data_IF_345017217142
#
_entry.id   IF_345017217142
#
_cell.length_a   1.000
_cell.length_b   1.000
_cell.length_c   1.000
_cell.angle_alpha   90.00
_cell.angle_beta   90.00
_cell.angle_gamma   90.00
#
_symmetry.space_group_name_H-M   'P 1'
#
loop_
_entity.id
_entity.type
_entity.pdbx_description
1 polymer ?
#
# COMPACT_ATOMS: atom_id res chain seq x y z
N UNK A 1 -17.68 3.75 17.70
CA UNK A 1 -18.40 4.37 18.63
C UNK A 1 -19.70 3.16 19.74
N UNK A 2 -20.02 2.31 18.83
CA UNK A 2 -20.89 1.23 19.20
C UNK A 2 -20.30 0.17 19.79
N UNK A 3 -18.81 -0.06 19.53
CA UNK A 3 -18.23 -1.43 20.17
C UNK A 3 -17.87 -0.91 21.82
N UNK A 4 -17.78 0.09 22.05
CA UNK A 4 -17.12 0.77 23.23
C UNK A 4 -18.11 0.76 24.63
N UNK A 5 -19.49 0.17 23.81
CA UNK A 5 -20.23 -0.51 24.98
C UNK A 5 -20.44 -1.90 25.55
N UNK A 6 -19.84 -2.11 25.66
CA UNK A 6 -19.54 -3.89 25.61
C UNK A 6 -18.55 -4.19 26.49
N UNK A 7 -17.38 -3.28 27.16
CA UNK A 7 -16.32 -3.46 28.19
C UNK A 7 -15.29 -4.04 28.15
N UNK A 8 -14.74 -3.89 26.49
CA UNK A 8 -13.85 -4.69 25.80
C UNK A 8 -12.71 -3.57 26.63
N UNK A 9 -11.66 -3.90 27.12
CA UNK A 9 -10.27 -3.19 27.50
C UNK A 9 -9.39 -2.42 26.33
N UNK A 10 -10.20 -1.20 25.95
CA UNK A 10 -9.29 -0.81 24.59
C UNK A 10 -8.89 0.53 25.20
N UNK A 11 -7.94 0.32 24.27
CA UNK A 11 -7.00 1.88 24.72
C UNK A 11 -7.81 3.43 24.53
N UNK A 12 -7.63 4.19 25.60
CA UNK A 12 -7.92 5.39 25.65
C UNK A 12 -7.16 6.29 24.57
N UNK A 13 -7.21 6.04 23.64
CA UNK A 13 -6.64 6.99 22.34
C UNK A 13 -6.86 8.53 22.34
N UNK A 14 -7.67 8.76 23.00
CA UNK A 14 -7.84 10.34 23.24
C UNK A 14 -6.82 10.91 24.48
N UNK A 15 -6.56 10.27 25.55
CA UNK A 15 -5.56 10.40 26.49
C UNK A 15 -4.12 10.01 26.37
N UNK A 16 -3.51 9.49 24.86
CA UNK A 16 -2.27 9.09 24.97
C UNK A 16 -2.03 10.55 24.56
N UNK A 17 -0.19 10.58 24.86
CA UNK A 17 0.50 11.65 24.93
C UNK A 17 1.23 11.19 23.30
N UNK A 18 1.97 12.86 22.58
CA UNK A 18 2.65 12.07 21.58
C UNK A 18 3.95 11.35 21.85
N UNK A 19 4.48 11.06 22.74
CA UNK A 19 5.76 10.03 23.09
C UNK A 19 5.13 8.67 22.21
N UNK A 20 3.61 8.55 22.43
CA UNK A 20 3.22 6.94 22.50
C UNK A 20 3.43 7.02 20.95
N UNK A 21 3.33 8.01 19.62
CA UNK A 21 3.56 8.48 18.44
C UNK A 21 5.60 7.98 17.86
N UNK A 22 5.91 8.07 18.71
CA UNK A 22 7.83 7.55 18.53
C UNK A 22 7.96 6.65 17.75
N UNK A 23 7.66 5.37 18.07
CA UNK A 23 7.92 3.99 17.38
C UNK A 23 7.28 3.71 16.11
N UNK A 24 6.11 4.56 15.85
CA UNK A 24 5.83 4.88 14.17
C UNK A 24 6.60 5.81 13.41
N UNK A 25 6.65 6.99 14.19
CA UNK A 25 7.11 7.82 13.48
C UNK A 25 8.66 7.11 13.26
N UNK A 26 9.68 6.39 13.93
CA UNK A 26 10.50 6.10 13.86
C UNK A 26 10.13 4.91 13.16
N UNK A 27 9.78 4.02 12.71
CA UNK A 27 9.61 2.81 11.85
C UNK A 27 9.78 3.62 10.73
N UNK A 28 8.38 4.90 10.80
CA UNK A 28 8.44 5.16 9.05
C UNK A 28 9.39 5.94 8.51
N UNK A 29 10.21 6.55 9.46
CA UNK A 29 11.62 7.03 9.26
C UNK A 29 12.87 5.78 8.96
N UNK A 30 12.80 4.70 9.29
CA UNK A 30 13.58 3.75 9.01
C UNK A 30 13.39 3.09 7.76
N UNK A 31 11.86 2.95 7.03
CA UNK A 31 10.82 2.49 5.85
C UNK A 31 12.15 3.76 4.93
N UNK A 32 12.16 5.53 4.78
CA UNK A 32 11.91 6.15 4.38
C UNK A 32 13.82 6.67 4.17
N UNK A 33 14.60 6.32 4.95
CA UNK A 33 16.04 6.49 5.28
C UNK A 33 16.82 4.79 4.86
N UNK A 34 16.44 3.98 5.86
CA UNK A 34 17.24 2.97 5.68
C UNK A 34 17.89 2.39 4.22
N UNK A 35 16.46 2.08 3.53
CA UNK A 35 16.85 1.39 1.96
C UNK A 35 18.24 2.56 1.38
N UNK A 36 18.12 3.88 1.36
CA UNK A 36 18.85 4.79 1.17
C UNK A 36 20.12 4.58 1.73
N UNK A 37 20.53 4.63 2.84
CA UNK A 37 21.99 4.95 3.42
C UNK A 37 22.56 3.39 3.59
N UNK A 38 21.66 2.39 3.80
CA UNK A 38 22.18 1.09 4.27
C UNK A 38 21.33 0.13 3.23
N UNK A 39 21.13 0.07 1.94
CA UNK A 39 20.29 -0.98 1.71
C UNK A 39 20.92 -2.06 1.74
N UNK A 40 21.70 -2.79 1.84
CA UNK A 40 22.11 -4.31 2.02
C UNK A 40 21.83 -4.70 3.55
N UNK A 41 21.95 -3.89 4.45
CA UNK A 41 21.46 -3.83 5.90
C UNK A 41 19.69 -3.96 5.96
N UNK A 42 19.49 -2.56 5.32
CA UNK A 42 17.86 -2.94 5.59
C UNK A 42 17.23 -4.35 4.58
N UNK A 43 17.94 -4.64 3.26
CA UNK A 43 16.85 -5.70 2.55
C UNK A 43 17.63 -7.22 3.77
N UNK A 44 18.23 -6.91 4.55
CA UNK A 44 18.09 -8.45 5.30
C UNK A 44 17.78 -8.18 6.78
N UNK A 45 17.51 -7.03 7.22
CA UNK A 45 17.20 -6.37 8.53
C UNK A 45 15.90 -6.02 8.87
N UNK A 46 14.91 -5.85 7.49
CA UNK A 46 13.64 -5.34 7.58
C UNK A 46 12.82 -5.71 8.43
N UNK A 47 12.11 -7.26 8.60
CA UNK A 47 11.60 -8.04 9.47
C UNK A 47 12.02 -7.15 10.93
N UNK A 48 13.41 -7.72 11.10
CA UNK A 48 14.03 -7.08 12.58
C UNK A 48 13.52 -6.39 13.37
N UNK A 49 13.70 -5.43 12.29
CA UNK A 49 13.31 -3.48 12.59
C UNK A 49 12.18 -3.24 12.94
N UNK A 50 11.15 -3.82 12.35
CA UNK A 50 9.63 -3.69 11.97
C UNK A 50 9.12 -4.20 13.81
N UNK A 51 9.74 -5.04 13.82
CA UNK A 51 9.48 -6.15 15.06
C UNK A 51 10.09 -5.45 16.23
N UNK A 52 11.26 -4.80 16.25
CA UNK A 52 11.68 -4.00 17.13
C UNK A 52 10.79 -2.81 17.78
N UNK A 53 10.37 -2.03 16.28
CA UNK A 53 9.69 -0.63 16.54
C UNK A 53 8.00 -1.23 17.46
N UNK A 54 7.50 -2.08 16.40
CA UNK A 54 6.10 -3.21 17.57
C UNK A 54 6.64 -2.91 18.55
N UNK A 55 7.62 -4.01 19.44
CA UNK A 55 7.70 -4.17 20.78
C UNK A 55 7.86 -3.16 21.71
N UNK A 56 8.53 -2.21 20.40
CA UNK A 56 8.52 -0.58 21.32
C UNK A 56 7.32 0.21 21.80
N UNK A 57 6.64 -0.03 20.97
CA UNK A 57 5.21 0.27 20.99
C UNK A 57 4.42 -0.76 22.50
N UNK A 58 4.19 -2.28 21.86
CA UNK A 58 3.39 -2.90 22.59
C UNK A 58 3.86 -3.05 24.16
N UNK A 59 5.11 -3.04 24.24
CA UNK A 59 5.79 -3.63 25.37
C UNK A 59 5.51 -2.30 26.49
N UNK A 60 5.56 -1.01 26.31
CA UNK A 60 4.99 0.04 27.39
C UNK A 60 3.41 -0.48 27.22
N UNK A 61 2.76 -0.55 26.16
CA UNK A 61 1.69 -0.33 26.37
C UNK A 61 0.94 -1.51 27.28
N UNK A 62 1.64 -2.67 27.31
CA UNK A 62 1.42 -3.91 28.09
C UNK A 62 1.65 -3.64 29.54
N UNK A 63 2.81 -2.69 29.85
CA UNK A 63 3.23 -2.20 31.60
C UNK A 63 2.27 -1.08 31.45
N UNK A 64 1.72 -0.31 31.16
CA UNK A 64 0.84 1.23 31.18
C UNK A 64 -0.67 0.98 31.61
N UNK A 65 -1.23 0.13 30.53
CA UNK A 65 -2.49 -0.25 30.47
C UNK A 65 -2.74 -1.54 30.79
N UNK A 66 -1.73 -2.59 31.16
CA UNK A 66 -2.28 -4.01 31.44
C UNK A 66 -2.21 -4.69 30.37
N UNK A 67 -1.57 -6.26 30.36
CA UNK A 67 -1.11 -7.15 29.26
C UNK A 67 -2.64 -7.61 28.61
N UNK A 68 -3.73 -7.60 29.62
CA UNK A 68 -4.80 -7.66 28.36
C UNK A 68 -5.08 -6.85 27.72
N UNK A 69 -4.88 -5.36 28.03
CA UNK A 69 -5.41 -4.44 26.86
C UNK A 69 -4.85 -4.42 25.76
N UNK A 70 -3.19 -4.60 25.83
CA UNK A 70 -2.23 -4.36 24.68
C UNK A 70 -2.26 -5.95 23.89
N UNK A 71 -2.85 -7.05 24.23
CA UNK A 71 -2.88 -8.30 23.83
C UNK A 71 -4.12 -8.22 23.25
N UNK A 72 -5.77 -7.97 23.37
CA UNK A 72 -6.76 -7.37 23.14
C UNK A 72 -6.50 -6.36 21.64
N UNK A 73 -5.56 -5.51 22.01
CA UNK A 73 -5.49 -4.73 20.69
C UNK A 73 -4.80 -4.74 19.95
N UNK A 74 -3.54 -6.04 20.11
CA UNK A 74 -2.86 -6.63 19.18
C UNK A 74 -3.77 -7.73 17.76
N UNK A 75 -4.38 -8.43 18.79
CA UNK A 75 -5.53 -9.31 18.57
C UNK A 75 -6.57 -8.91 17.27
N UNK A 76 -7.17 -7.49 18.03
CA UNK A 76 -7.85 -7.04 17.46
C UNK A 76 -7.12 -5.92 16.11
N UNK A 77 -5.95 -5.55 15.66
CA UNK A 77 -5.77 -4.93 14.48
C UNK A 77 -4.91 -6.24 13.82
N UNK A 78 -4.85 -7.54 14.06
CA UNK A 78 -4.70 -8.38 13.43
C UNK A 78 -5.44 -8.72 12.88
N UNK A 79 -6.85 -9.15 13.22
CA UNK A 79 -7.55 -9.68 12.86
C UNK A 79 -8.63 -9.08 12.03
N UNK A 80 -8.99 -7.73 12.52
CA UNK A 80 -9.90 -6.94 11.58
C UNK A 80 -9.52 -5.71 10.38
N UNK A 81 -7.82 -5.37 10.55
CA UNK A 81 -7.24 -4.94 9.64
C UNK A 81 -6.10 -5.69 9.07
N UNK A 82 -5.20 -6.55 9.44
CA UNK A 82 -4.26 -7.24 9.06
C UNK A 82 -4.75 -8.50 7.84
N UNK A 83 -5.13 -9.11 8.52
CA UNK A 83 -6.14 -10.85 7.95
C UNK A 83 -6.63 -10.13 6.85
N UNK A 84 -7.62 -9.10 6.79
CA UNK A 84 -8.55 -8.64 5.87
C UNK A 84 -7.47 -7.47 4.51
N UNK A 85 -6.68 -7.30 4.76
CA UNK A 85 -5.40 -6.31 4.33
C UNK A 85 -4.75 -7.41 3.24
N UNK A 86 -4.50 -8.76 4.22
CA UNK A 86 -3.48 -9.45 3.36
C UNK A 86 -4.14 -10.52 2.26
N UNK A 87 -5.45 -11.10 2.68
CA UNK A 87 -6.20 -11.77 1.65
C UNK A 87 -6.79 -10.75 0.44
N UNK A 88 -6.86 -9.39 0.74
CA UNK A 88 -6.66 -8.52 -0.24
C UNK A 88 -5.73 -8.79 -1.17
N UNK A 89 -4.36 -8.35 -0.92
CA UNK A 89 -3.65 -7.84 -1.45
C UNK A 89 -3.23 -9.77 -1.79
N UNK A 90 -3.35 -10.62 -1.62
CA UNK A 90 -3.24 -12.37 -2.37
C UNK A 90 -4.08 -12.37 -3.38
N UNK A 91 -5.36 -12.17 -3.23
CA UNK A 91 -6.54 -11.98 -3.97
C UNK A 91 -5.85 -11.10 -5.71
N UNK A 92 -5.52 -9.89 -5.09
CA UNK A 92 -5.19 -8.88 -6.20
C UNK A 92 -3.84 -9.41 -7.32
N UNK A 93 -2.75 -10.07 -6.30
CA UNK A 93 -1.64 -10.28 -6.76
C UNK A 93 -2.19 -11.70 -8.03
N UNK A 94 -3.31 -13.04 -7.61
CA UNK A 94 -3.40 -13.89 -7.92
C UNK A 94 -3.99 -13.62 -9.05
N UNK A 95 -5.32 -12.68 -9.08
CA UNK A 95 -5.52 -12.17 -10.31
C UNK A 95 -4.55 -11.38 -11.42
N UNK A 96 -4.12 -11.03 -10.79
CA UNK A 96 -2.76 -9.84 -12.10
C UNK A 96 -1.91 -11.25 -12.47
N UNK A 97 -1.63 -11.72 -11.69
CA UNK A 97 -0.31 -13.30 -11.95
C UNK A 97 -0.93 -13.96 -12.77
N UNK A 98 -2.17 -14.07 -12.63
CA UNK A 98 -2.57 -15.07 -13.57
C UNK A 98 -3.36 -14.56 -15.35
N UNK A 99 -3.12 -13.20 -15.02
CA UNK A 99 -3.37 -12.33 -17.10
C UNK A 99 -2.08 -12.19 -17.47
N UNK A 100 -2.15 -12.60 -18.86
CA UNK A 100 -1.09 -12.80 -19.29
C UNK A 100 -1.03 -11.88 -20.94
N UNK A 101 -0.55 -11.01 -21.60
CA UNK A 101 -0.35 -10.32 -22.45
C UNK A 101 0.43 -10.70 -23.70
N UNK A 102 -0.29 -11.31 -24.41
CA UNK A 102 0.73 -11.65 -25.90
C UNK A 102 0.11 -10.70 -26.93
N UNK A 103 1.54 -10.03 -27.46
CA UNK A 103 1.54 -9.32 -28.60
C UNK A 103 2.73 -8.48 -29.11
N UNK A 104 2.83 -8.71 -30.49
CA UNK A 104 4.12 -7.51 -30.98
C UNK A 104 3.48 -6.35 -30.90
N UNK A 105 4.00 -5.50 -29.83
CA UNK A 105 3.73 -3.89 -29.80
C UNK A 105 4.65 -3.48 -30.95
N UNK A 106 4.54 -2.37 -31.00
CA UNK A 106 5.32 -1.32 -31.63
C UNK A 106 5.65 0.00 -31.08
N UNK A 107 6.65 0.31 -30.04
CA UNK A 107 6.51 1.49 -28.89
C UNK A 107 6.23 2.50 -30.15
N UNK A 108 5.35 3.24 -30.26
CA UNK A 108 4.89 4.35 -30.91
C UNK A 108 4.30 5.34 -29.97
N UNK A 109 4.49 6.65 -29.99
CA UNK A 109 3.90 7.42 -28.62
C UNK A 109 2.41 7.16 -28.63
N UNK A 110 1.77 6.60 -29.54
CA UNK A 110 0.16 6.46 -29.16
C UNK A 110 0.25 4.93 -28.55
N UNK A 111 0.90 4.11 -29.02
CA UNK A 111 1.19 2.71 -28.58
C UNK A 111 1.20 2.75 -26.67
N UNK A 112 2.14 3.78 -26.37
CA UNK A 112 2.62 4.42 -25.10
C UNK A 112 1.69 4.35 -24.08
N UNK A 113 0.95 5.81 -24.93
CA UNK A 113 0.05 6.18 -24.68
C UNK A 113 -0.94 5.70 -23.92
N UNK A 114 -1.73 4.50 -25.03
CA UNK A 114 -2.63 3.69 -24.87
C UNK A 114 -2.33 2.99 -24.00
N UNK A 115 -0.81 2.37 -23.35
CA UNK A 115 -0.52 1.15 -22.75
C UNK A 115 -0.71 1.74 -21.07
N UNK A 116 0.19 3.46 -20.89
CA UNK A 116 -0.39 4.18 -20.23
C UNK A 116 -1.64 4.66 -19.55
N UNK A 117 -2.26 4.81 -20.69
CA UNK A 117 -3.96 5.28 -20.22
C UNK A 117 -4.80 4.21 -19.79
N UNK A 118 -4.63 2.91 -20.45
CA UNK A 118 -5.25 1.64 -20.15
C UNK A 118 -5.08 1.07 -18.56
N UNK A 119 -3.36 1.22 -18.38
CA UNK A 119 -2.74 0.93 -17.03
C UNK A 119 -2.78 1.71 -16.14
N UNK A 120 -3.61 2.90 -16.22
CA UNK A 120 -3.97 3.96 -15.17
C UNK A 120 -5.39 3.73 -14.93
N UNK A 121 -6.48 3.13 -15.55
CA UNK A 121 -7.36 2.89 -15.29
C UNK A 121 -7.67 1.42 -14.67
N UNK A 122 -6.90 -0.06 -15.36
CA UNK A 122 -6.68 -0.66 -14.52
C UNK A 122 -6.09 -0.86 -13.22
N UNK A 123 -5.19 -0.07 -12.79
CA UNK A 123 -4.71 0.40 -11.29
C UNK A 123 -5.74 0.36 -10.45
N UNK A 124 -6.66 0.87 -10.88
CA UNK A 124 -7.84 1.50 -9.92
C UNK A 124 -8.84 0.69 -9.52
N UNK A 125 -9.05 -0.56 -10.85
CA UNK A 125 -9.46 -1.92 -10.41
C UNK A 125 -8.61 -3.36 -9.60
N UNK A 126 -7.45 -3.26 -10.08
CA UNK A 126 -6.75 -4.59 -9.61
C UNK A 126 -5.43 -4.51 -8.73
N UNK A 127 -5.38 -2.68 -8.37
CA UNK A 127 -4.38 -2.38 -7.87
C UNK A 127 -3.05 -2.68 -8.47
N UNK A 128 -2.59 -0.98 -7.78
CA UNK A 128 -1.21 -0.37 -8.85
C UNK A 128 -0.39 -1.46 -9.13
N UNK A 129 0.22 -2.49 -8.10
CA UNK A 129 0.84 -3.37 -8.22
C UNK A 129 0.62 -4.41 -9.43
N UNK A 130 -0.52 -4.67 -9.31
CA UNK A 130 -1.32 -5.79 -10.58
C UNK A 130 -1.05 -5.07 -12.08
N UNK A 131 -1.78 -4.15 -12.25
CA UNK A 131 -1.30 -3.57 -13.28
C UNK A 131 0.35 -3.13 -13.93
N UNK A 132 0.86 -2.71 -13.11
CA UNK A 132 2.42 -2.70 -13.07
C UNK A 132 2.87 -3.37 -13.74
N UNK A 133 2.91 -4.78 -12.84
CA UNK A 133 3.40 -6.04 -13.46
C UNK A 133 2.75 -6.36 -14.69
N UNK A 134 1.69 -6.56 -14.86
CA UNK A 134 0.72 -6.79 -16.24
C UNK A 134 1.47 -6.16 -17.31
N UNK A 135 1.84 -5.16 -16.92
CA UNK A 135 2.05 -3.76 -18.50
C UNK A 135 3.47 -3.45 -18.41
N UNK A 136 4.22 -3.52 -17.84
CA UNK A 136 5.48 -2.82 -17.31
C UNK A 136 6.17 -3.92 -18.69
N UNK A 137 5.88 -5.24 -19.02
CA UNK A 137 6.95 -6.09 -19.41
C UNK A 137 6.48 -5.79 -21.04
N UNK A 138 5.41 -5.60 -21.29
CA UNK A 138 4.81 -5.17 -22.35
C UNK A 138 5.38 -3.91 -22.96
N UNK A 139 5.34 -2.80 -22.09
CA UNK A 139 5.81 -1.62 -22.31
C UNK A 139 7.25 -1.65 -22.74
N UNK A 140 8.24 -2.30 -21.75
CA UNK A 140 9.39 -2.27 -22.46
C UNK A 140 10.03 -3.07 -23.58
N UNK A 141 9.16 -4.29 -24.02
CA UNK A 141 9.23 -4.42 -25.25
C UNK A 141 8.97 -3.68 -25.97
N UNK A 142 7.87 -3.17 -26.41
CA UNK A 142 7.29 -2.64 -27.30
C UNK A 142 9.08 -1.66 -27.74
N UNK A 143 9.26 -1.20 -26.81
CA UNK A 143 10.54 0.32 -26.66
C UNK A 143 12.05 -0.23 -26.57
N UNK A 144 11.95 -1.60 -27.36
CA UNK A 144 13.27 -2.45 -26.86
C UNK A 144 14.23 -1.81 -28.21
N UNK A 145 13.67 -1.54 -29.28
CA UNK A 145 14.38 -0.60 -30.45
C UNK A 145 14.65 0.85 -29.89
N UNK A 146 13.88 1.35 -28.97
CA UNK A 146 14.59 2.69 -28.70
C UNK A 146 15.62 3.00 -27.89
N UNK A 147 16.44 4.17 -27.72
CA UNK A 147 17.63 4.35 -27.47
C UNK A 147 17.17 5.18 -26.47
N UNK A 148 16.44 6.22 -26.13
CA UNK A 148 16.07 6.93 -25.35
C UNK A 148 14.07 6.19 -24.70
N UNK A 149 14.28 6.07 -23.59
CA UNK A 149 12.95 5.52 -23.07
C UNK A 149 12.84 5.68 -21.62
N UNK A 150 13.39 5.95 -20.90
CA UNK A 150 13.36 6.24 -19.80
C UNK A 150 12.60 7.03 -19.13
N UNK A 151 12.20 8.41 -20.37
CA UNK A 151 10.67 9.36 -19.89
C UNK A 151 9.69 8.02 -20.06
N UNK A 152 9.48 7.12 -20.60
CA UNK A 152 7.93 6.27 -20.99
C UNK A 152 8.07 5.32 -19.37
N UNK A 153 8.79 4.82 -18.93
CA UNK A 153 9.40 3.97 -17.85
C UNK A 153 8.69 5.29 -16.52
N UNK A 154 9.14 6.35 -16.41
CA UNK A 154 8.78 7.40 -15.87
C UNK A 154 7.75 7.53 -15.47
N UNK A 155 6.64 7.94 -16.62
CA UNK A 155 5.35 8.01 -16.62
C UNK A 155 4.86 6.98 -16.34
N UNK A 156 5.05 5.84 -16.95
CA UNK A 156 4.47 4.61 -16.47
C UNK A 156 4.68 4.51 -14.79
N UNK A 157 5.54 5.00 -14.33
CA UNK A 157 5.52 4.89 -12.41
C UNK A 157 4.65 5.94 -11.91
N UNK A 158 4.56 6.77 -12.29
CA UNK A 158 3.63 8.10 -12.19
C UNK A 158 2.36 7.94 -12.21
N UNK A 159 1.83 7.35 -13.47
CA UNK A 159 0.74 7.02 -14.00
C UNK A 159 0.16 5.78 -13.34
N UNK A 160 0.58 4.76 -13.95
CA UNK A 160 0.06 3.39 -13.60
C UNK A 160 0.47 2.99 -12.20
N UNK A 161 1.36 3.23 -11.27
CA UNK A 161 2.28 2.05 -10.24
C UNK A 161 1.76 2.87 -9.34
N UNK A 162 1.36 4.58 -9.40
CA UNK A 162 0.60 5.49 -8.46
C UNK A 162 -0.57 6.26 -8.54
N UNK A 163 -0.94 7.08 -9.26
CA UNK A 163 -1.95 8.10 -9.83
C UNK A 163 -3.44 7.13 -9.63
N UNK A 164 -2.96 6.01 -10.67
CA UNK A 164 -3.72 5.12 -11.05
C UNK A 164 -4.83 4.56 -10.01
N UNK A 165 -4.00 4.56 -9.16
CA UNK A 165 -4.67 3.32 -7.75
C UNK A 165 -5.46 4.71 -6.79
N UNK A 166 -5.24 5.53 -6.81
CA UNK A 166 -5.86 6.83 -6.10
C UNK A 166 -7.50 6.63 -6.56
N UNK A 167 -8.04 6.33 -7.41
CA UNK A 167 -9.85 6.47 -7.31
C UNK A 167 -10.32 5.75 -6.63
N UNK A 168 -10.04 4.38 -6.52
CA UNK A 168 -10.92 3.74 -5.80
C UNK A 168 -10.04 2.61 -4.56
N UNK A 169 -11.01 2.25 -3.70
CA UNK A 169 -10.15 1.63 -2.33
C UNK A 169 -9.68 0.23 -3.24
N UNK A 170 -9.81 0.02 -3.98
CA UNK A 170 -8.60 -1.36 -4.67
C UNK A 170 -7.76 -1.00 -5.34
N UNK A 171 -7.43 0.29 -5.49
CA UNK A 171 -6.03 0.85 -5.86
C UNK A 171 -5.05 1.17 -5.62
N UNK A 172 -5.06 1.25 -4.24
CA UNK A 172 -3.69 1.19 -3.29
C UNK A 172 -4.32 0.90 -2.21
N UNK A 173 -3.62 0.41 -1.16
CA UNK A 173 -3.50 -0.30 0.28
C UNK A 173 -4.31 0.48 1.65
N UNK A 174 -3.61 1.51 1.28
CA UNK A 174 -3.98 2.61 2.25
C UNK A 174 -5.18 3.43 1.95
N UNK A 175 -6.18 3.29 0.98
CA UNK A 175 -7.79 3.88 0.82
C UNK A 175 -8.35 2.82 0.96
N UNK A 176 -7.65 1.14 0.71
CA UNK A 176 -8.91 0.32 1.57
C UNK A 176 -8.64 -0.09 3.10
N UNK A 177 -7.90 0.30 3.81
CA UNK A 177 -7.72 0.42 4.94
C UNK A 177 -8.66 1.46 5.60
N UNK A 178 -9.20 2.79 4.66
CA UNK A 178 -9.82 3.77 4.73
C UNK A 178 -10.83 3.82 4.92
N UNK A 179 -10.98 2.47 3.52
CA UNK A 179 -12.88 1.87 3.23
C UNK A 179 -13.17 1.01 4.27
N UNK A 180 -12.57 0.38 5.03
CA UNK A 180 -12.78 -1.03 6.12
C UNK A 180 -12.37 0.66 7.44
N UNK A 181 -12.44 1.31 7.60
CA UNK A 181 -12.77 2.35 8.90
C UNK A 181 -13.84 3.28 8.26
N UNK A 182 -14.55 2.88 7.24
CA UNK A 182 -16.22 3.56 7.16
C UNK A 182 -16.11 4.42 6.08
N UNK A 183 -15.48 4.98 5.55
CA UNK A 183 -15.16 6.10 4.30
C UNK A 183 -15.86 5.05 2.88
N UNK A 184 -16.42 5.56 2.17
CA UNK A 184 -17.04 5.53 1.27
C UNK A 184 -16.61 5.08 0.09
N UNK A 185 -17.13 3.75 -0.54
CA UNK A 185 -15.95 2.97 -1.75
C UNK A 185 -15.51 4.38 -3.03
N UNK A 186 -16.60 4.98 -3.30
CA UNK A 186 -16.63 6.23 -4.19
C UNK A 186 -16.04 7.62 -3.64
N UNK A 187 -15.58 7.51 -2.40
CA UNK A 187 -15.25 8.53 -2.40
C UNK A 187 -14.62 9.42 -3.03
N UNK A 188 -13.22 8.53 -2.80
CA UNK A 188 -12.09 8.97 -3.64
C UNK A 188 -11.77 9.44 -5.53
N UNK A 189 -13.49 8.57 -5.92
CA UNK A 189 -13.40 8.94 -7.13
C UNK A 189 -14.21 10.12 -7.47
N UNK A 190 -15.04 10.02 -6.48
CA UNK A 190 -15.98 11.77 -6.36
C UNK A 190 -15.66 12.69 -6.11
N UNK A 191 -14.38 12.90 -5.57
CA UNK A 191 -13.65 14.02 -4.91
C UNK A 191 -12.62 14.30 -5.77
N UNK A 192 -11.81 13.64 -5.72
CA UNK A 192 -9.82 12.96 -6.21
C UNK A 192 -10.12 13.11 -7.54
N UNK A 193 -11.13 12.62 -8.51
CA UNK A 193 -11.09 12.41 -10.50
C UNK A 193 -10.73 13.35 -11.11
N UNK A 194 -10.92 14.98 -10.50
CA UNK A 194 -10.52 16.34 -11.04
C UNK A 194 -9.33 16.29 -10.74
N UNK A 195 -8.39 16.12 -9.91
CA UNK A 195 -7.50 16.49 -9.01
C UNK A 195 -6.34 15.56 -9.03
N UNK A 196 -7.01 14.15 -9.93
CA UNK A 196 -5.68 13.09 -10.32
C UNK A 196 -5.38 13.20 -11.70
#
# INVERSE_FOLDING_TARGET
>A
AALAAQGHPTLPGAGLDALWAIPFACMLLSIAVMPLAAPHFWERHFGKISVFWGLAFLLPCAFVFGPSVALYELLHIIILDYIPFIILLFSLFTVAGGVRLTGSLTGTPLVNAGILAVGTVLASWMGTTGAAMLLIRPLLRANAHRRYKVHSVVFFIFLVANIGGSLTPLGDPPLFLGFLKGVSFFWTTTNLFLKT
#
